data_IF_927864332568
#
_entry.id   IF_927864332568
#
_cell.length_a   1.000
_cell.length_b   1.000
_cell.length_c   1.000
_cell.angle_alpha   90.00
_cell.angle_beta   90.00
_cell.angle_gamma   90.00
#
_symmetry.space_group_name_H-M   'P 1'
#
loop_
_entity.id
_entity.type
_entity.pdbx_description
1 polymer ?
#
# COMPACT_ATOMS: atom_id res chain seq x y z
N UNK A 1 16.99 19.91 17.80
CA UNK A 1 16.42 19.49 19.07
C UNK A 1 15.41 18.51 17.89
N UNK A 2 15.00 17.24 18.51
CA UNK A 2 14.61 15.85 17.49
C UNK A 2 13.01 16.45 17.51
N UNK A 3 12.71 16.95 16.19
CA UNK A 3 11.25 16.66 16.01
C UNK A 3 10.84 15.99 16.37
N UNK A 4 9.98 16.29 17.55
CA UNK A 4 8.63 15.58 17.87
C UNK A 4 7.49 14.89 17.31
N UNK A 5 6.86 13.25 16.35
CA UNK A 5 6.13 13.04 16.02
C UNK A 5 4.97 12.08 16.75
N UNK A 6 3.67 12.61 16.61
CA UNK A 6 2.64 12.60 17.34
C UNK A 6 1.59 11.26 17.25
N UNK A 7 1.56 11.13 15.65
CA UNK A 7 0.94 9.81 14.89
C UNK A 7 2.10 9.60 13.90
N UNK A 8 1.30 8.42 13.40
CA UNK A 8 1.88 7.71 12.29
C UNK A 8 1.74 8.59 10.47
N UNK A 9 1.23 9.39 10.65
CA UNK A 9 0.77 10.52 9.40
C UNK A 9 2.16 11.03 9.55
N UNK A 10 2.35 11.57 10.59
CA UNK A 10 3.41 12.34 10.86
C UNK A 10 4.66 11.97 10.71
N UNK A 11 4.77 10.61 11.04
CA UNK A 11 5.98 9.65 10.98
C UNK A 11 6.04 9.20 9.66
N UNK A 12 5.20 9.00 8.97
CA UNK A 12 5.37 8.23 7.90
C UNK A 12 5.49 9.41 6.67
N UNK A 13 5.14 11.04 6.62
CA UNK A 13 5.72 12.06 6.07
C UNK A 13 7.15 12.15 6.27
N UNK A 14 7.81 12.30 7.72
CA UNK A 14 9.39 12.63 7.80
C UNK A 14 10.10 11.16 7.44
N UNK A 15 9.45 10.07 6.89
CA UNK A 15 10.30 9.12 6.55
C UNK A 15 10.58 9.09 4.90
N UNK A 16 9.44 10.09 4.12
CA UNK A 16 9.24 10.44 3.07
C UNK A 16 10.47 11.23 2.86
N UNK A 17 10.21 12.49 3.82
CA UNK A 17 11.23 13.53 3.65
C UNK A 17 12.74 12.75 3.37
N UNK A 18 13.17 11.67 4.59
CA UNK A 18 14.30 11.75 4.80
C UNK A 18 14.43 10.40 3.30
N UNK A 19 14.15 9.94 2.78
CA UNK A 19 13.98 8.77 1.24
C UNK A 19 14.42 9.48 0.45
N UNK A 20 13.81 11.06 0.40
CA UNK A 20 14.00 12.10 -0.69
C UNK A 20 15.13 12.42 -0.31
N UNK A 21 15.99 12.74 0.59
CA UNK A 21 17.36 13.66 1.64
C UNK A 21 18.56 12.12 0.77
N UNK A 22 17.96 11.01 0.74
CA UNK A 22 19.06 10.17 0.49
C UNK A 22 18.84 9.20 -1.00
N UNK A 23 17.56 10.10 -1.85
CA UNK A 23 17.59 9.78 -3.33
C UNK A 23 17.20 8.86 -3.61
N UNK A 24 15.84 7.92 -2.24
CA UNK A 24 15.37 6.72 -2.55
C UNK A 24 14.08 7.34 -2.98
N UNK A 25 13.82 6.57 -4.51
CA UNK A 25 12.56 6.85 -5.56
C UNK A 25 11.49 6.15 -4.72
N UNK A 26 10.69 6.73 -3.79
CA UNK A 26 8.82 6.41 -3.39
C UNK A 26 7.32 6.44 -4.14
N UNK A 27 7.93 6.94 -5.55
CA UNK A 27 6.96 7.50 -6.61
C UNK A 27 7.34 6.00 -7.85
N UNK A 28 6.08 5.93 -8.75
CA UNK A 28 6.10 5.39 -9.69
C UNK A 28 7.53 5.46 -10.68
N UNK A 29 8.44 4.54 -11.11
CA UNK A 29 9.34 4.91 -11.82
C UNK A 29 9.64 3.57 -13.16
N UNK A 30 9.85 3.82 -14.53
CA UNK A 30 10.49 2.91 -15.66
C UNK A 30 11.86 2.34 -15.05
N UNK A 31 11.75 1.24 -14.88
CA UNK A 31 13.05 0.63 -14.44
C UNK A 31 13.65 -0.34 -15.71
N UNK A 32 13.08 -0.68 -16.85
CA UNK A 32 13.15 -0.93 -18.46
C UNK A 32 12.14 -0.93 -19.11
N UNK A 33 12.59 -0.40 -20.68
CA UNK A 33 11.36 -0.28 -21.54
C UNK A 33 9.75 -1.31 -21.30
N UNK A 34 9.10 -0.08 -20.68
CA UNK A 34 7.61 -0.84 -19.91
C UNK A 34 7.48 -1.41 -19.31
N UNK A 35 8.10 -1.48 -18.21
CA UNK A 35 8.70 -1.79 -16.98
C UNK A 35 8.10 -1.15 -15.64
N UNK A 36 7.06 -1.12 -15.22
CA UNK A 36 7.14 0.36 -13.91
C UNK A 36 7.29 -0.58 -12.59
N UNK A 37 7.95 0.01 -12.18
CA UNK A 37 8.15 -0.23 -10.28
C UNK A 37 7.14 0.59 -9.98
N UNK A 38 6.02 0.20 -9.14
CA UNK A 38 4.86 0.88 -8.19
C UNK A 38 4.97 1.45 -6.72
N UNK A 39 5.65 1.24 -6.42
CA UNK A 39 5.29 1.52 -4.29
C UNK A 39 4.37 2.12 -4.51
N UNK A 40 3.13 0.80 -3.36
CA UNK A 40 1.62 1.12 -3.41
C UNK A 40 1.97 0.91 -1.83
N UNK A 41 1.37 1.93 -1.08
CA UNK A 41 1.19 2.36 0.50
C UNK A 41 -0.37 1.54 0.29
N UNK A 42 -0.71 0.93 1.56
CA UNK A 42 -1.72 0.09 2.36
C UNK A 42 -1.92 0.05 3.41
N UNK A 43 -2.73 -0.38 4.40
CA UNK A 43 -3.46 -0.81 5.14
C UNK A 43 -4.29 -1.74 5.42
N UNK A 44 -4.45 -2.72 6.70
CA UNK A 44 -5.22 -3.38 7.25
C UNK A 44 -6.77 -3.04 7.00
N UNK A 45 -8.09 -4.10 6.39
CA UNK A 45 -8.72 -4.22 6.85
C UNK A 45 -9.78 -5.79 7.34
N UNK A 46 -10.84 -5.10 8.19
CA UNK A 46 -11.18 -6.35 8.32
C UNK A 46 -12.36 -7.65 7.48
N UNK A 47 -12.16 -6.67 6.73
CA UNK A 47 -12.95 -7.55 4.86
C UNK A 47 -12.07 -8.39 4.30
N UNK A 48 -10.81 -8.00 4.49
CA UNK A 48 -10.38 -9.20 3.38
C UNK A 48 -10.17 -10.61 4.45
N UNK A 49 -10.07 -11.04 5.37
CA UNK A 49 -10.39 -12.12 6.35
C UNK A 49 -11.83 -12.92 5.81
N UNK A 50 -12.80 -12.32 5.10
CA UNK A 50 -14.05 -12.91 4.43
C UNK A 50 -15.18 -12.47 5.36
N UNK A 51 -16.01 -13.45 5.18
CA UNK A 51 -17.47 -12.68 6.12
C UNK A 51 -17.20 -13.52 7.85
N UNK A 52 -16.35 -14.56 7.98
CA UNK A 52 -15.86 -15.05 9.19
C UNK A 52 -15.04 -14.48 9.77
N UNK A 53 -14.23 -13.10 9.13
CA UNK A 53 -13.24 -12.47 10.03
C UNK A 53 -14.20 -11.78 10.89
N UNK A 54 -14.38 -11.71 11.98
CA UNK A 54 -14.93 -11.23 13.26
C UNK A 54 -13.37 -9.96 13.77
N UNK A 55 -13.70 -8.99 13.76
CA UNK A 55 -12.60 -8.44 14.31
C UNK A 55 -12.04 -8.54 15.86
N UNK A 56 -11.44 -9.37 16.03
CA UNK A 56 -11.23 -9.91 17.38
C UNK A 56 -10.17 -9.21 18.02
N UNK A 57 -10.65 -7.63 18.16
CA UNK A 57 -9.37 -6.87 18.71
C UNK A 57 -8.08 -7.08 17.84
N UNK A 58 -7.97 -7.40 17.68
CA UNK A 58 -6.45 -7.66 17.05
C UNK A 58 -5.86 -5.94 16.72
N UNK A 59 -4.89 -5.97 17.52
CA UNK A 59 -4.47 -4.65 17.31
C UNK A 59 -3.49 -4.48 16.30
N UNK A 60 -2.93 -4.66 14.95
CA UNK A 60 -2.59 -4.69 14.00
C UNK A 60 -1.34 -3.36 14.14
N UNK A 61 -0.15 -3.55 14.29
CA UNK A 61 0.96 -2.99 15.04
C UNK A 61 0.92 -1.57 16.34
N UNK A 62 0.97 -2.35 17.24
CA UNK A 62 0.67 -1.65 18.25
C UNK A 62 1.70 0.18 18.16
N UNK A 63 2.73 0.19 17.69
CA UNK A 63 3.15 0.95 17.41
C UNK A 63 2.53 2.55 16.31
N UNK A 64 1.31 1.80 15.35
CA UNK A 64 1.29 2.90 14.93
C UNK A 64 -0.11 3.70 15.80
N UNK A 65 -0.24 4.50 15.46
CA UNK A 65 -1.52 5.54 15.78
C UNK A 65 -1.81 6.09 14.93
N UNK A 66 -2.95 6.36 14.00
CA UNK A 66 -3.71 6.11 12.32
C UNK A 66 -4.98 8.00 13.32
N UNK A 67 -4.64 9.02 12.73
CA UNK A 67 -5.39 10.05 13.15
C UNK A 67 -6.84 9.65 12.98
N UNK A 68 -7.31 9.25 11.55
CA UNK A 68 -8.34 8.20 10.72
C UNK A 68 -8.73 7.38 11.75
N UNK A 69 -8.39 6.94 12.48
CA UNK A 69 -8.27 5.46 12.76
C UNK A 69 -8.15 4.38 11.98
N UNK A 70 -8.44 2.99 12.28
CA UNK A 70 -7.81 1.72 11.22
C UNK A 70 -8.61 1.72 10.14
N UNK A 71 -9.62 2.04 10.26
CA UNK A 71 -10.87 1.98 8.95
C UNK A 71 -10.65 2.97 7.87
N UNK A 72 -9.81 4.30 8.45
CA UNK A 72 -9.93 5.62 8.22
C UNK A 72 -8.47 4.95 7.71
N UNK A 73 -7.98 4.21 7.70
CA UNK A 73 -6.00 4.38 7.63
C UNK A 73 -6.01 3.49 5.67
N UNK A 74 -6.68 2.41 5.90
CA UNK A 74 -7.00 1.60 4.37
C UNK A 74 -7.24 2.70 3.45
N UNK A 75 -8.27 3.40 3.48
CA UNK A 75 -9.19 4.70 2.67
C UNK A 75 -7.62 5.82 2.71
N UNK A 76 -7.50 6.15 3.26
CA UNK A 76 -6.16 6.77 3.46
C UNK A 76 -5.52 6.51 2.14
N UNK A 77 -4.67 5.42 2.49
CA UNK A 77 -3.56 4.78 1.56
C UNK A 77 -3.75 4.42 0.23
N UNK A 78 -5.40 4.15 -0.18
CA UNK A 78 -5.88 4.05 -1.76
C UNK A 78 -6.05 5.10 -2.19
N UNK A 79 -6.44 6.40 -1.29
CA UNK A 79 -6.63 7.70 -2.15
C UNK A 79 -5.22 8.47 -2.32
N UNK A 80 -4.34 7.74 -1.31
CA UNK A 80 -2.63 8.24 -1.35
C UNK A 80 -1.91 7.81 -2.53
N UNK A 81 -2.66 6.68 -2.83
CA UNK A 81 -1.72 5.49 -4.22
C UNK A 81 -2.31 6.06 -5.77
N UNK A 82 -3.37 6.82 -5.32
CA UNK A 82 -4.28 7.21 -6.55
C UNK A 82 -3.79 8.05 -7.80
N UNK A 83 -2.46 8.94 -7.36
CA UNK A 83 -2.27 9.63 -8.59
C UNK A 83 -0.81 8.38 -9.09
N UNK A 84 0.13 7.55 -8.64
CA UNK A 84 0.70 6.91 -8.82
C UNK A 84 -0.43 5.55 -10.24
N UNK A 85 -1.10 5.18 -9.15
CA UNK A 85 -1.94 4.27 -10.26
C UNK A 85 -2.77 5.30 -11.71
N UNK A 86 -3.01 6.28 -11.68
CA UNK A 86 -3.56 7.08 -12.68
C UNK A 86 -2.42 7.30 -13.97
N UNK A 87 -1.09 7.59 -13.20
CA UNK A 87 0.06 7.67 -14.17
C UNK A 87 0.25 6.17 -14.83
N UNK A 88 0.25 5.50 -14.43
CA UNK A 88 0.50 4.31 -14.75
C UNK A 88 -0.73 3.82 -16.09
N UNK A 89 -1.55 3.74 -15.68
CA UNK A 89 -2.99 3.89 -16.72
C UNK A 89 -2.72 4.87 -18.03
N UNK A 90 -2.53 5.98 -17.56
CA UNK A 90 -2.27 6.71 -19.00
C UNK A 90 -1.07 6.37 -19.33
N UNK A 91 0.36 5.57 -19.05
CA UNK A 91 1.48 5.04 -19.58
C UNK A 91 0.89 4.21 -20.22
N UNK A 92 0.11 3.36 -20.44
CA UNK A 92 -0.17 1.69 -20.48
C UNK A 92 -1.30 2.27 -21.59
N UNK A 93 -2.33 3.20 -21.51
CA UNK A 93 -2.93 3.41 -22.87
C UNK A 93 -2.14 4.26 -24.10
N UNK A 94 -1.40 4.82 -23.50
CA UNK A 94 -0.38 5.61 -24.56
C UNK A 94 0.28 4.96 -24.99
N UNK A 95 0.91 3.93 -24.40
CA UNK A 95 1.88 2.37 -24.89
C UNK A 95 0.65 1.83 -25.95
N UNK A 96 -0.42 1.30 -26.18
CA UNK A 96 -1.14 0.76 -26.67
C UNK A 96 -1.44 -0.77 -26.06
N UNK A 97 -1.22 -0.63 -24.53
CA UNK A 97 -1.20 -1.56 -23.50
C UNK A 97 0.34 -2.50 -22.84
N UNK A 98 1.06 -1.51 -23.73
CA UNK A 98 2.82 -2.22 -23.44
C UNK A 98 2.95 -1.55 -22.03
N UNK A 99 2.68 -2.39 -21.06
CA UNK A 99 3.10 -1.62 -19.66
C UNK A 99 3.13 -2.83 -18.66
N UNK A 100 4.18 -3.06 -18.60
CA UNK A 100 3.98 -4.08 -16.85
C UNK A 100 4.30 -3.50 -15.74
N UNK A 101 3.96 -4.11 -14.79
CA UNK A 101 3.72 -3.11 -13.20
C UNK A 101 4.15 -4.09 -12.47
N UNK A 102 5.33 -3.79 -11.26
CA UNK A 102 5.67 -4.45 -10.19
C UNK A 102 5.55 -3.49 -9.12
N UNK A 103 4.31 -3.95 -8.45
CA UNK A 103 4.19 -3.06 -7.10
C UNK A 103 4.33 -4.40 -6.30
N UNK A 104 4.56 -3.50 -4.87
CA UNK A 104 4.69 -4.43 -3.47
C UNK A 104 3.78 -3.17 -2.54
N UNK A 105 3.33 -3.82 -1.39
CA UNK A 105 2.75 -3.45 -0.33
C UNK A 105 3.09 -4.22 0.79
N UNK A 106 2.76 -3.70 1.86
CA UNK A 106 3.07 -4.25 3.29
C UNK A 106 2.71 -5.39 4.20
N UNK A 107 1.57 -5.91 3.27
CA UNK A 107 0.90 -6.86 3.70
C UNK A 107 1.30 -8.29 3.91
N UNK A 108 1.05 -9.15 4.41
CA UNK A 108 1.44 -10.77 4.06
C UNK A 108 0.98 -10.93 2.85
N UNK A 109 1.44 -12.24 1.96
CA UNK A 109 0.56 -12.25 1.08
C UNK A 109 -0.73 -12.99 1.09
N UNK A 110 -1.42 -13.12 -0.42
CA UNK A 110 -2.89 -13.45 -0.53
C UNK A 110 -2.63 -15.38 0.26
N UNK A 111 -3.72 -15.24 0.67
CA UNK A 111 -4.03 -16.94 0.77
C UNK A 111 -3.73 -17.80 -0.08
N UNK A 112 -3.96 -17.10 -1.45
CA UNK A 112 -3.59 -17.82 -2.51
C UNK A 112 -2.61 -17.92 -2.99
N UNK A 113 -1.52 -17.68 -2.76
CA UNK A 113 -0.08 -17.86 -2.81
C UNK A 113 0.78 -18.74 -1.71
N UNK A 114 1.19 -20.03 -2.00
CA UNK A 114 1.41 -21.25 -0.81
C UNK A 114 2.44 -20.37 -0.11
N UNK A 115 2.42 -19.98 1.30
CA UNK A 115 3.31 -18.96 2.16
C UNK A 115 2.92 -20.10 3.38
N UNK A 116 3.95 -20.11 3.94
CA UNK A 116 3.59 -20.79 5.25
C UNK A 116 2.72 -20.00 6.16
N UNK A 117 2.08 -20.83 7.46
CA UNK A 117 0.69 -20.42 8.24
C UNK A 117 0.74 -18.83 7.81
N UNK A 118 0.22 -18.24 7.47
CA UNK A 118 -0.10 -16.58 7.33
C UNK A 118 -1.70 -16.02 8.01
N UNK A 119 -1.36 -15.63 8.68
CA UNK A 119 -3.24 -15.24 9.64
C UNK A 119 -3.79 -14.54 8.67
N UNK A 120 -5.09 -15.28 8.10
CA UNK A 120 -5.63 -14.69 7.09
C UNK A 120 -6.72 -13.30 7.25
N UNK A 121 -5.81 -13.26 8.58
CA UNK A 121 -6.45 -11.93 9.14
C UNK A 121 -5.43 -10.80 8.76
N UNK A 122 -4.03 -11.19 8.60
CA UNK A 122 -2.91 -10.42 8.17
C UNK A 122 -2.66 -9.98 6.51
N UNK A 123 -3.41 -10.74 5.95
CA UNK A 123 -3.09 -10.95 4.73
C UNK A 123 -4.29 -9.56 4.26
N UNK A 124 -3.17 -9.14 3.27
CA UNK A 124 -3.67 -8.32 2.02
C UNK A 124 -4.84 -6.91 2.30
N UNK A 125 -4.82 -6.42 1.62
CA UNK A 125 -6.21 -5.26 1.04
C UNK A 125 -7.12 -5.56 0.41
N UNK A 126 -8.05 -6.02 0.16
CA UNK A 126 -9.16 -6.47 -1.02
C UNK A 126 -9.31 -5.46 -2.32
N UNK A 127 -9.41 -3.99 -1.35
CA UNK A 127 -9.93 -2.24 -2.23
C UNK A 127 -8.16 -2.25 -3.03
N UNK A 128 -6.97 -2.49 -2.37
CA UNK A 128 -5.34 -2.48 -3.04
C UNK A 128 -5.38 -3.49 -4.23
N UNK A 129 -6.08 -4.62 -3.58
CA UNK A 129 -6.00 -4.90 -5.10
C UNK A 129 -7.29 -5.00 -6.38
N UNK A 130 -8.44 -4.72 -5.71
CA UNK A 130 -8.99 -3.92 -6.90
C UNK A 130 -8.41 -2.34 -7.65
N UNK A 131 -7.81 -1.76 -6.64
CA UNK A 131 -7.19 -0.62 -7.34
C UNK A 131 -5.72 -1.09 -8.40
N UNK A 132 -5.20 -2.36 -8.04
CA UNK A 132 -3.64 -2.87 -8.92
C UNK A 132 -4.59 -3.71 -10.26
N UNK A 133 -6.10 -4.50 -9.90
CA UNK A 133 -6.46 -5.06 -11.08
C UNK A 133 -7.45 -4.59 -12.04
N UNK A 134 -7.66 -3.27 -11.61
CA UNK A 134 -8.41 -2.02 -12.77
C UNK A 134 -7.56 -1.44 -13.63
N UNK A 135 -6.52 -1.76 -14.53
CA UNK A 135 -5.64 -1.45 -15.26
C UNK A 135 -6.67 -1.54 -16.74
#
# INVERSE_FOLDING_TARGET
>A
RKRKLHNSVEKLLALLDVCDELGVETTPAEVMENVFVVPLLSWWTPRFGGADSRPNGEKHDSFCSWPMGEEGAHKYFLRWNEPSVQRVKRTREERLGRCDVVSFSHFLPTSDIPAWEVPKQAAGCGDLEAQVKTP
#
